data_IF_847785888225
#
_entry.id   IF_847785888225
#
_cell.length_a   1.000
_cell.length_b   1.000
_cell.length_c   1.000
_cell.angle_alpha   90.00
_cell.angle_beta   90.00
_cell.angle_gamma   90.00
#
_symmetry.space_group_name_H-M   'P 1'
#
loop_
_entity.id
_entity.type
_entity.pdbx_description
1 polymer ?
#
# COMPACT_ATOMS: atom_id res chain seq x y z
N UNK A 1 -12.78 -8.27 0.01
CA UNK A 1 -12.10 -8.21 1.22
C UNK A 1 -11.09 -7.53 1.37
N UNK A 2 -9.71 -7.96 1.25
CA UNK A 2 -8.24 -7.19 1.53
C UNK A 2 -7.82 -6.33 0.11
N UNK A 3 -7.33 -7.02 -0.84
CA UNK A 3 -7.10 -6.63 -2.36
C UNK A 3 -8.21 -7.21 -3.57
N UNK A 4 -8.68 -6.54 -4.43
CA UNK A 4 -8.48 -5.11 -5.07
C UNK A 4 -9.43 -4.34 -3.88
N UNK A 5 -10.53 -4.79 -3.44
CA UNK A 5 -11.16 -4.31 -2.27
C UNK A 5 -10.78 -3.32 -1.12
N UNK A 6 -11.66 -2.89 -0.49
CA UNK A 6 -10.91 -1.97 0.37
C UNK A 6 -12.24 -2.26 1.76
N UNK A 7 -12.39 -3.57 2.04
CA UNK A 7 -13.19 -3.91 3.64
C UNK A 7 -12.51 -4.27 4.44
N UNK A 8 -11.47 -4.75 3.88
CA UNK A 8 -10.22 -5.23 5.70
C UNK A 8 -9.34 -4.39 5.56
N UNK A 9 -9.13 -3.57 6.63
CA UNK A 9 -8.38 -2.58 7.14
C UNK A 9 -7.61 -3.21 8.17
N UNK A 10 -6.06 -2.62 8.74
CA UNK A 10 -5.84 -2.87 9.82
C UNK A 10 -6.38 -1.73 11.05
N UNK A 11 -6.79 -0.90 10.39
CA UNK A 11 -7.55 -0.10 11.43
C UNK A 11 -8.64 -0.13 11.83
N UNK A 12 -9.49 -0.18 10.88
CA UNK A 12 -11.09 -0.36 10.73
C UNK A 12 -11.58 -2.11 11.59
N UNK A 13 -10.97 -2.59 10.48
CA UNK A 13 -11.51 -4.20 10.69
C UNK A 13 -10.30 -5.03 11.36
N UNK A 14 -9.10 -5.03 12.63
CA UNK A 14 -7.59 -5.71 12.92
C UNK A 14 -8.39 -6.92 12.69
N UNK A 15 -9.65 -7.81 13.22
CA UNK A 15 -9.37 -8.99 13.25
C UNK A 15 -9.62 -9.27 12.51
N UNK A 16 -10.24 -8.72 11.11
CA UNK A 16 -10.40 -9.51 9.70
C UNK A 16 -9.16 -9.67 9.27
N UNK A 17 -7.98 -8.36 9.43
CA UNK A 17 -6.76 -8.65 9.08
C UNK A 17 -5.72 -9.03 9.10
N UNK A 18 -6.04 -9.55 10.59
CA UNK A 18 -5.17 -10.25 11.48
C UNK A 18 -5.13 -12.08 10.84
N UNK A 19 -6.52 -11.78 10.43
CA UNK A 19 -7.07 -13.23 9.80
C UNK A 19 -7.08 -13.87 8.59
N UNK A 20 -6.85 -12.59 7.60
CA UNK A 20 -6.33 -12.26 6.41
C UNK A 20 -4.86 -12.72 6.07
N UNK A 21 -4.18 -12.12 7.01
CA UNK A 21 -2.46 -12.40 7.31
C UNK A 21 -2.50 -14.38 7.49
N UNK A 22 -3.25 -14.50 8.02
CA UNK A 22 -2.89 -15.99 8.95
C UNK A 22 -3.57 -17.26 7.81
N UNK A 23 -4.72 -16.36 6.64
CA UNK A 23 -4.82 -17.43 6.06
C UNK A 23 -4.19 -17.61 4.69
N UNK A 24 -3.03 -15.90 4.41
CA UNK A 24 -1.99 -15.81 3.36
C UNK A 24 -1.27 -17.10 3.91
N UNK A 25 -0.74 -16.94 5.49
CA UNK A 25 0.31 -17.62 5.61
C UNK A 25 0.33 -19.16 5.60
N UNK A 26 -1.25 -19.92 5.42
CA UNK A 26 -1.24 -21.25 5.52
C UNK A 26 -1.54 -21.39 3.42
N UNK A 27 -1.77 -19.94 2.75
CA UNK A 27 -1.45 -20.08 0.94
C UNK A 27 -0.25 -20.39 0.62
N UNK A 28 0.78 -20.15 1.74
CA UNK A 28 2.02 -20.25 0.95
C UNK A 28 2.51 -18.68 0.11
N UNK A 29 4.12 -18.76 -0.09
CA UNK A 29 4.37 -17.48 -1.00
C UNK A 29 4.48 -18.15 -2.64
N UNK A 30 4.86 -19.22 -2.82
CA UNK A 30 5.11 -20.22 -4.03
C UNK A 30 4.26 -20.15 -4.82
N UNK A 31 3.62 -20.12 -6.23
CA UNK A 31 2.21 -20.46 -7.12
C UNK A 31 2.71 -19.76 -8.18
N UNK A 32 1.91 -19.87 -9.23
CA UNK A 32 2.03 -19.28 -10.84
C UNK A 32 2.33 -17.47 -10.60
N UNK A 33 2.36 -16.92 -11.66
CA UNK A 33 2.90 -15.77 -12.02
C UNK A 33 2.39 -14.51 -11.29
N UNK A 34 0.60 -14.71 -12.18
CA UNK A 34 -0.51 -13.80 -11.07
C UNK A 34 -0.76 -13.83 -10.12
N UNK A 35 -0.28 -15.22 -9.46
CA UNK A 35 -0.64 -15.44 -7.96
C UNK A 35 0.28 -15.11 -7.09
N UNK A 36 1.27 -14.90 -7.70
CA UNK A 36 2.58 -14.31 -7.08
C UNK A 36 2.55 -12.46 -7.16
N UNK A 37 2.19 -12.19 -8.22
CA UNK A 37 1.62 -10.74 -8.25
C UNK A 37 0.41 -10.61 -7.55
N UNK A 38 -0.08 -11.28 -7.23
CA UNK A 38 -1.34 -10.73 -6.44
C UNK A 38 -1.09 -10.73 -4.83
N UNK A 39 -0.27 -11.71 -4.65
CA UNK A 39 0.36 -11.92 -2.91
C UNK A 39 0.84 -10.69 -2.84
N UNK A 40 2.17 -10.23 -3.85
CA UNK A 40 2.51 -8.86 -3.72
C UNK A 40 2.03 -7.84 -3.37
N UNK A 41 0.87 -7.69 -3.88
CA UNK A 41 -0.41 -6.33 -3.46
C UNK A 41 -1.00 -7.11 -1.77
N UNK A 42 -1.25 -8.41 -1.45
CA UNK A 42 -1.88 -8.33 -0.49
C UNK A 42 -0.99 -8.28 0.51
N UNK A 43 0.53 -8.78 0.71
CA UNK A 43 1.45 -8.18 1.74
C UNK A 43 1.86 -6.69 1.42
N UNK A 44 1.60 -5.91 0.43
CA UNK A 44 1.69 -4.48 0.83
C UNK A 44 0.47 -4.03 1.38
N UNK A 45 -0.85 -4.62 1.54
CA UNK A 45 -1.85 -4.40 2.05
C UNK A 45 -2.30 -4.54 3.73
N UNK A 46 -1.25 -5.79 3.94
CA UNK A 46 -0.55 -6.30 5.09
C UNK A 46 0.59 -5.18 6.05
N UNK A 47 0.98 -4.49 5.15
CA UNK A 47 2.17 -3.11 5.71
C UNK A 47 2.85 -4.42 5.99
N UNK A 48 3.48 -5.39 5.26
CA UNK A 48 4.51 -6.55 5.38
C UNK A 48 5.70 -5.67 4.10
N UNK A 49 6.39 -4.99 3.97
CA UNK A 49 7.08 -5.03 3.19
C UNK A 49 8.08 -5.69 2.79
N UNK A 50 8.89 -6.27 3.50
CA UNK A 50 9.63 -7.31 3.55
C UNK A 50 9.10 -8.83 2.86
N UNK A 51 7.97 -9.11 3.42
CA UNK A 51 7.28 -10.30 2.53
C UNK A 51 6.68 -9.78 1.24
N UNK A 52 6.56 -8.49 0.82
CA UNK A 52 6.14 -8.41 -0.47
C UNK A 52 7.55 -8.31 -1.61
N UNK A 53 8.07 -7.61 -0.91
CA UNK A 53 9.57 -7.52 -1.25
C UNK A 53 10.33 -9.09 -2.34
N UNK A 54 10.25 -9.99 -0.95
CA UNK A 54 10.54 -11.45 -0.69
C UNK A 54 9.31 -11.92 -2.07
N UNK A 55 8.05 -11.83 -2.60
CA UNK A 55 7.93 -12.05 -3.49
C UNK A 55 7.80 -11.52 -4.93
N UNK A 56 8.41 -9.97 -5.02
CA UNK A 56 9.02 -9.39 -5.82
C UNK A 56 10.18 -10.56 -6.57
N UNK A 57 11.04 -10.86 -5.43
CA UNK A 57 12.58 -11.52 -6.08
C UNK A 57 11.70 -12.95 -6.25
N UNK A 58 11.21 -13.53 -5.43
CA UNK A 58 10.51 -15.19 -6.21
C UNK A 58 9.64 -15.14 -7.45
N UNK A 59 9.04 -13.71 -7.71
CA UNK A 59 8.59 -13.55 -9.44
C UNK A 59 10.03 -13.28 -10.37
N UNK A 60 10.88 -12.80 -10.08
CA UNK A 60 11.96 -12.14 -10.85
C UNK A 60 13.22 -13.21 -10.63
N UNK A 61 12.22 -14.80 -10.72
CA UNK A 61 12.78 -15.89 -10.62
C UNK A 61 13.27 -16.60 -12.04
N UNK A 62 14.64 -16.84 -13.11
CA UNK A 62 14.16 -17.24 -13.96
C UNK A 62 13.40 -18.86 -14.13
N UNK A 63 12.15 -18.36 -15.02
CA UNK A 63 11.33 -19.66 -14.94
C UNK A 63 12.48 -21.19 -14.80
N UNK A 64 11.90 -22.49 -14.10
CA UNK A 64 13.16 -23.83 -14.13
C UNK A 64 12.01 -24.77 -14.60
N UNK A 65 12.64 -25.96 -14.80
CA UNK A 65 12.18 -26.89 -15.24
C UNK A 65 10.58 -27.71 -14.43
N UNK A 66 10.87 -27.20 -13.35
CA UNK A 66 9.53 -27.22 -12.51
C UNK A 66 8.39 -27.31 -12.46
N UNK A 67 7.32 -27.88 -12.98
CA UNK A 67 5.96 -27.59 -13.23
C UNK A 67 5.58 -27.15 -11.94
N UNK A 68 4.49 -26.10 -12.21
CA UNK A 68 3.56 -25.00 -11.29
C UNK A 68 4.56 -24.17 -10.47
N UNK A 69 5.82 -23.75 -10.83
CA UNK A 69 6.60 -22.83 -10.17
C UNK A 69 6.21 -21.86 -11.40
N UNK A 70 5.59 -20.51 -10.66
CA UNK A 70 6.08 -19.45 -11.55
C UNK A 70 7.36 -18.68 -11.63
N UNK A 71 7.69 -17.73 -12.83
CA UNK A 71 8.55 -16.90 -12.24
C UNK A 71 8.81 -15.98 -13.76
N UNK A 72 9.71 -15.79 -14.01
CA UNK A 72 10.01 -15.00 -15.64
C UNK A 72 10.96 -15.32 -16.43
N UNK A 73 10.73 -15.02 -17.68
CA UNK A 73 11.37 -15.46 -18.73
C UNK A 73 12.55 -14.44 -19.34
N UNK A 74 13.06 -15.12 -19.92
CA UNK A 74 14.44 -13.92 -20.20
C UNK A 74 13.97 -12.78 -21.30
N UNK A 75 13.00 -12.25 -21.46
CA UNK A 75 12.34 -11.15 -22.16
C UNK A 75 11.39 -10.84 -20.76
N UNK A 76 11.64 -10.54 -19.42
CA UNK A 76 10.88 -10.59 -18.37
C UNK A 76 9.59 -10.51 -18.34
N UNK A 77 8.81 -11.21 -19.27
CA UNK A 77 7.37 -11.59 -18.98
C UNK A 77 7.36 -12.80 -17.95
N UNK A 78 6.25 -12.17 -17.41
CA UNK A 78 5.92 -13.22 -16.57
C UNK A 78 5.30 -15.09 -16.95
N UNK A 79 5.79 -15.50 -16.10
CA UNK A 79 5.42 -17.14 -16.99
C UNK A 79 4.53 -17.95 -15.25
N UNK A 80 3.00 -18.21 -16.11
CA UNK A 80 2.92 -19.40 -15.04
C UNK A 80 3.11 -20.48 -14.82
N UNK A 81 3.68 -20.94 -16.09
CA UNK A 81 3.81 -21.13 -17.34
C UNK A 81 2.46 -21.58 -17.91
N UNK A 82 2.50 -21.65 -19.55
CA UNK A 82 3.11 -20.34 -20.48
C UNK A 82 3.01 -18.80 -20.05
N UNK A 83 3.55 -18.10 -20.91
CA UNK A 83 3.21 -16.58 -20.76
C UNK A 83 2.07 -16.01 -20.05
N UNK A 84 1.81 -15.56 -19.52
CA UNK A 84 0.77 -14.29 -19.11
C UNK A 84 0.82 -13.09 -18.82
N UNK A 85 0.52 -12.33 -19.14
CA UNK A 85 0.87 -10.94 -18.72
C UNK A 85 0.73 -10.27 -16.98
N UNK A 86 -0.46 -11.07 -16.81
CA UNK A 86 -1.21 -10.40 -15.28
C UNK A 86 -0.34 -10.62 -14.58
N UNK A 87 0.61 -11.24 -13.79
CA UNK A 87 1.95 -11.39 -13.00
C UNK A 87 3.01 -9.88 -13.37
N UNK A 88 3.49 -9.37 -14.61
CA UNK A 88 4.07 -8.03 -15.43
C UNK A 88 3.14 -7.20 -13.98
N UNK A 89 1.92 -7.09 -14.60
CA UNK A 89 0.82 -5.50 -14.13
C UNK A 89 0.43 -5.76 -12.33
N UNK A 90 0.29 -6.96 -12.22
CA UNK A 90 0.16 -7.43 -10.69
C UNK A 90 1.20 -7.30 -9.71
N UNK A 91 2.70 -7.40 -9.87
CA UNK A 91 3.67 -6.81 -9.55
C UNK A 91 3.80 -5.09 -9.78
N UNK A 92 3.98 -4.32 -10.80
CA UNK A 92 3.56 -3.01 -11.17
C UNK A 92 3.07 -2.26 -9.87
N UNK A 93 1.53 -3.29 -9.99
CA UNK A 93 0.66 -2.51 -8.98
C UNK A 93 1.12 -3.04 -7.50
N UNK A 94 1.77 -4.14 -7.56
CA UNK A 94 2.15 -4.49 -5.67
C UNK A 94 3.30 -3.07 -5.44
N UNK A 95 3.65 -2.91 -6.48
CA UNK A 95 4.97 -2.20 -5.87
C UNK A 95 3.92 -0.60 -5.85
N UNK A 96 3.18 -0.55 -6.47
CA UNK A 96 2.55 1.02 -5.84
C UNK A 96 1.92 0.94 -4.59
N UNK A 97 1.45 -0.21 -4.26
CA UNK A 97 0.65 -0.64 -2.82
C UNK A 97 1.50 -0.18 -2.05
N UNK A 98 2.97 -0.89 -2.17
CA UNK A 98 3.81 -0.87 -1.40
C UNK A 98 4.58 1.19 -0.79
N UNK A 99 4.43 1.45 -1.82
CA UNK A 99 5.09 2.85 -1.39
C UNK A 99 3.71 3.88 -1.48
N UNK A 100 2.49 3.89 -1.79
CA UNK A 100 1.43 4.24 -1.53
C UNK A 100 0.28 3.56 -1.44
N UNK A 101 -0.75 3.61 -0.60
CA UNK A 101 -2.50 3.51 -0.52
C UNK A 101 -3.25 4.39 -0.48
N UNK A 102 -4.46 4.52 -0.92
CA UNK A 102 -5.58 5.53 -1.00
C UNK A 102 -6.75 4.70 -0.66
N UNK A 103 -6.74 3.79 -1.11
CA UNK A 103 -8.43 2.88 -0.24
C UNK A 103 -8.84 2.79 1.09
N UNK A 104 -8.41 3.22 1.59
CA UNK A 104 -8.45 3.10 2.96
C UNK A 104 -8.86 4.84 3.88
N UNK A 105 -9.77 5.42 3.00
CA UNK A 105 -9.62 6.80 3.88
C UNK A 105 -8.88 7.40 3.79
N UNK A 106 -7.70 7.29 4.05
CA UNK A 106 -6.68 8.31 3.82
C UNK A 106 -5.37 7.93 2.35
N UNK A 107 -4.52 9.42 1.98
CA UNK A 107 -3.43 8.65 1.49
C UNK A 107 -2.24 7.85 2.07
N UNK A 108 -1.79 6.86 2.36
CA UNK A 108 -1.21 6.74 3.50
C UNK A 108 0.44 6.37 2.37
N UNK A 109 0.98 6.98 2.56
CA UNK A 109 2.71 7.05 2.55
C UNK A 109 3.34 5.76 2.67
N UNK A 110 4.55 4.96 1.97
CA UNK A 110 5.53 4.04 2.62
C UNK A 110 4.69 3.15 3.25
N UNK A 111 3.33 2.74 3.27
CA UNK A 111 2.95 1.83 4.07
C UNK A 111 3.79 0.29 4.25
N UNK A 112 4.55 -0.22 3.40
CA UNK A 112 4.91 -1.39 3.41
C UNK A 112 6.29 -1.38 2.60
N UNK A 113 7.28 -0.45 3.34
CA UNK A 113 8.69 0.27 2.51
C UNK A 113 9.40 -1.20 3.19
N UNK A 114 10.20 -1.89 1.81
CA UNK A 114 11.40 -3.18 2.93
C UNK A 114 12.15 -2.40 3.19
N UNK A 115 12.94 -3.15 4.00
CA UNK A 115 14.58 -2.77 4.56
C UNK A 115 15.58 -2.37 4.03
N UNK A 116 15.59 -3.12 2.65
CA UNK A 116 16.23 -3.04 1.59
C UNK A 116 16.24 -1.55 1.03
N UNK A 117 14.87 -0.57 0.90
CA UNK A 117 15.31 0.29 0.07
C UNK A 117 15.10 1.55 0.98
N UNK A 118 16.36 1.90 2.07
CA UNK A 118 16.20 2.71 2.99
C UNK A 118 16.41 4.17 2.53
N UNK A 119 16.52 4.21 1.02
CA UNK A 119 16.67 5.69 0.67
C UNK A 119 15.86 5.22 -0.80
N UNK A 120 14.83 6.83 -1.17
CA UNK A 120 14.64 6.29 -2.78
C UNK A 120 13.96 6.98 -3.23
N UNK A 121 13.42 7.55 -4.35
CA UNK A 121 12.18 8.58 -4.98
C UNK A 121 11.43 8.11 -5.53
N UNK A 122 10.02 8.53 -5.76
CA UNK A 122 8.85 8.33 -6.65
C UNK A 122 8.60 9.30 -7.30
N UNK A 123 7.45 9.36 -8.13
CA UNK A 123 6.49 10.56 -9.11
C UNK A 123 5.61 9.82 -10.23
N UNK A 124 4.61 10.82 -10.16
CA UNK A 124 3.15 10.26 -10.73
C UNK A 124 2.50 9.56 -10.25
N UNK A 125 2.39 8.99 -8.99
CA UNK A 125 1.65 7.81 -8.38
C UNK A 125 -0.05 9.15 -8.51
N UNK A 126 -1.19 8.34 -8.75
CA UNK A 126 -2.23 9.03 -8.49
C UNK A 126 -3.24 7.75 -7.27
N UNK A 127 -3.55 9.28 -6.30
CA UNK A 127 -4.56 8.46 -5.25
C UNK A 127 -5.99 8.91 -5.65
N UNK A 128 -6.62 8.02 -4.57
CA UNK A 128 -8.00 7.83 -5.21
C UNK A 128 -8.30 9.68 -4.44
N UNK A 129 -9.44 10.35 -5.45
CA UNK A 129 -10.17 11.78 -4.84
C UNK A 129 -9.25 13.03 -5.28
N UNK A 130 -7.77 12.41 -6.57
CA UNK A 130 -7.32 13.10 -7.73
C UNK A 130 -6.18 13.81 -6.93
N UNK A 131 -5.68 12.89 -6.33
CA UNK A 131 -4.38 13.86 -5.81
C UNK A 131 -3.21 12.99 -6.24
N UNK A 132 -2.28 13.91 -6.88
CA UNK A 132 -1.28 13.14 -7.70
C UNK A 132 -0.11 13.47 -6.93
N UNK A 133 1.05 12.48 -6.31
CA UNK A 133 2.15 12.42 -6.43
C UNK A 133 3.38 12.93 -7.26
N UNK A 134 3.67 14.12 -7.21
CA UNK A 134 4.55 14.79 -8.09
C UNK A 134 6.09 14.49 -7.92
N UNK A 135 6.01 14.20 -6.40
CA UNK A 135 7.55 14.14 -5.72
C UNK A 135 7.50 13.21 -4.37
N UNK A 136 7.53 12.16 -4.49
CA UNK A 136 8.31 11.83 -3.28
C UNK A 136 9.28 11.21 -2.33
N UNK A 137 10.36 11.54 -2.03
CA UNK A 137 11.42 11.27 -1.41
C UNK A 137 11.25 10.68 -0.13
N UNK A 138 12.07 9.99 -0.20
CA UNK A 138 12.70 9.30 1.20
C UNK A 138 14.16 8.76 1.43
N UNK A 139 14.20 8.72 2.79
CA UNK A 139 15.71 8.52 3.27
C UNK A 139 16.10 8.26 4.92
N UNK A 140 16.16 6.96 5.37
CA UNK A 140 16.37 6.10 6.39
C UNK A 140 15.25 5.88 6.85
N UNK A 141 14.24 5.55 6.35
CA UNK A 141 12.91 5.42 6.26
C UNK A 141 11.97 6.02 5.86
N UNK A 142 12.13 7.66 6.31
CA UNK A 142 11.58 8.55 6.42
C UNK A 142 11.39 9.11 5.39
N UNK A 143 10.45 9.84 5.09
CA UNK A 143 9.76 10.91 3.90
C UNK A 143 10.67 12.70 4.44
N UNK A 144 11.56 12.83 3.14
CA UNK A 144 12.68 13.79 3.57
C UNK A 144 11.63 15.32 2.56
N UNK A 145 10.98 14.68 1.64
CA UNK A 145 10.22 15.44 0.76
C UNK A 145 9.08 14.82 -0.06
N UNK A 146 7.57 16.06 -0.08
CA UNK A 146 6.51 14.92 -0.64
C UNK A 146 5.86 16.38 -1.45
N UNK A 147 5.60 16.59 -3.02
CA UNK A 147 4.95 17.47 -3.34
C UNK A 147 3.37 16.86 -3.81
N UNK A 148 2.26 17.06 -3.91
CA UNK A 148 1.22 16.60 -4.13
C UNK A 148 0.33 17.78 -4.99
N UNK A 149 -0.06 17.98 -5.66
CA UNK A 149 -0.75 18.44 -6.58
C UNK A 149 -2.63 17.68 -6.43
N UNK A 150 -3.13 18.53 -6.29
CA UNK A 150 -4.60 18.41 -5.87
C UNK A 150 -5.39 18.85 -6.91
N UNK A 151 -6.09 17.78 -8.31
CA UNK A 151 -6.59 18.17 -9.59
C UNK A 151 -7.98 18.27 -9.06
N UNK A 152 -8.71 17.92 -7.77
CA UNK A 152 -10.34 18.25 -7.95
C UNK A 152 -10.32 18.98 -6.59
N UNK A 153 -9.45 19.21 -6.04
CA UNK A 153 -9.42 20.30 -4.52
C UNK A 153 -10.24 18.79 -3.33
N UNK A 154 -10.44 19.73 -2.26
CA UNK A 154 -11.34 19.09 -1.12
C UNK A 154 -10.20 18.13 0.27
N UNK A 155 -10.78 17.83 1.05
CA UNK A 155 -9.60 17.40 1.73
C UNK A 155 -8.34 16.24 1.41
N UNK A 156 -7.46 16.53 1.64
CA UNK A 156 -6.22 15.65 1.50
C UNK A 156 -6.32 15.22 2.65
N UNK A 157 -6.71 13.73 2.80
CA UNK A 157 -5.99 13.09 4.20
C UNK A 157 -5.09 12.42 4.02
N UNK A 158 -3.63 13.06 4.96
CA UNK A 158 -2.20 12.18 4.47
C UNK A 158 -2.01 11.08 5.43
N UNK A 159 -1.33 10.05 5.40
CA UNK A 159 -0.63 9.02 6.86
C UNK A 159 0.83 9.15 6.64
N UNK A 160 1.33 9.24 7.13
CA UNK A 160 2.76 9.64 6.87
C UNK A 160 3.63 8.85 7.74
N UNK A 161 5.19 8.07 8.24
CA UNK A 161 5.81 7.71 8.68
C UNK A 161 6.33 8.34 9.78
N UNK A 162 6.31 9.90 9.26
CA UNK A 162 7.22 10.83 10.20
C UNK A 162 6.05 11.96 9.97
N UNK A 163 6.56 13.20 11.43
CA UNK A 163 6.10 14.31 11.04
C UNK A 163 6.66 15.06 9.65
N UNK A 164 5.85 15.63 9.31
CA UNK A 164 5.91 16.80 8.20
C UNK A 164 6.05 18.10 8.05
N UNK A 165 6.17 19.22 7.50
CA UNK A 165 6.05 20.72 7.68
C UNK A 165 6.02 21.10 6.26
N UNK A 166 4.53 21.92 6.20
CA UNK A 166 4.68 23.25 4.81
C UNK A 166 6.01 23.60 4.76
N UNK A 167 6.32 24.15 3.57
CA UNK A 167 7.50 24.65 3.24
C UNK A 167 7.07 26.84 3.78
N UNK A 168 6.13 26.57 4.56
CA UNK A 168 6.04 28.17 5.45
C UNK A 168 5.97 27.93 6.81
N UNK A 169 6.51 26.41 6.85
CA UNK A 169 7.02 26.23 8.60
C UNK A 169 5.90 25.97 9.29
N UNK A 170 4.46 25.81 8.79
CA UNK A 170 3.13 25.50 9.85
C UNK A 170 3.09 24.06 9.99
N UNK A 171 2.45 23.51 11.25
CA UNK A 171 2.37 22.56 11.40
C UNK A 171 1.11 22.27 10.79
N UNK A 172 0.81 20.57 10.26
CA UNK A 172 -0.03 20.71 9.98
C UNK A 172 -1.40 20.02 10.89
N UNK A 173 -2.57 20.08 10.02
CA UNK A 173 -3.56 19.80 11.38
C UNK A 173 -3.79 18.60 11.80
N UNK A 174 -3.93 17.49 13.45
CA UNK A 174 -3.77 16.58 13.12
C UNK A 174 -5.49 15.97 12.82
N UNK A 175 -5.55 14.89 12.04
CA UNK A 175 -6.66 14.35 11.78
C UNK A 175 -7.67 13.40 12.60
N UNK A 176 -9.13 13.57 13.55
CA UNK A 176 -9.43 12.78 14.24
C UNK A 176 -10.55 12.11 14.10
N UNK A 177 -11.55 12.94 13.03
CA UNK A 177 -12.77 12.71 12.35
C UNK A 177 -12.86 11.91 11.54
N UNK A 178 -13.73 11.68 10.89
CA UNK A 178 -13.84 11.09 9.30
C UNK A 178 -13.98 11.63 7.89
N UNK A 179 -13.38 11.29 7.26
CA UNK A 179 -12.57 11.89 6.04
C UNK A 179 -13.62 12.78 5.11
N UNK A 180 -13.67 14.04 5.46
CA UNK A 180 -15.18 14.90 4.64
C UNK A 180 -14.78 14.58 2.74
N UNK A 181 -13.95 14.36 2.53
CA UNK A 181 -13.79 14.00 0.99
C UNK A 181 -14.83 12.91 0.64
N UNK A 182 -15.60 13.43 -0.20
CA UNK A 182 -16.70 11.82 -0.74
C UNK A 182 -15.91 10.67 -1.39
N UNK A 183 -15.19 10.94 -1.93
CA UNK A 183 -14.12 9.77 -2.81
C UNK A 183 -13.46 9.35 -1.62
N UNK A 184 -13.44 9.25 -0.84
CA UNK A 184 -12.83 8.66 0.48
C UNK A 184 -13.97 7.95 1.86
N UNK A 185 -15.03 8.36 0.86
CA UNK A 185 -15.97 7.23 1.46
C UNK A 185 -15.92 5.74 1.75
N UNK A 186 -16.33 5.55 2.93
CA UNK A 186 -15.91 3.96 2.90
C UNK A 186 -17.31 3.41 3.72
N UNK A 187 -17.70 2.13 3.39
CA UNK A 187 -18.65 1.43 3.37
C UNK A 187 -18.22 0.39 4.55
N UNK A 188 -19.60 0.50 5.42
CA UNK A 188 -19.32 -0.29 6.86
C UNK A 188 -19.61 -2.01 6.63
N UNK A 189 -17.82 -2.20 7.48
CA UNK A 189 -17.96 -3.65 6.82
C UNK A 189 -18.53 -4.34 8.40
N UNK A 190 -19.53 -5.56 8.31
CA UNK A 190 -20.07 -5.96 9.56
C UNK A 190 -19.12 -7.00 10.08
N UNK A 191 -19.49 -6.86 11.48
CA UNK A 191 -18.89 -7.36 12.43
C UNK A 191 -18.31 -8.81 12.44
N UNK A 192 -17.08 -9.45 12.43
CA UNK A 192 -16.80 -10.57 12.29
C UNK A 192 -17.42 -11.52 13.34
N UNK A 193 -17.84 -12.69 12.74
CA UNK A 193 -18.35 -13.84 13.64
C UNK A 193 -16.78 -14.49 13.71
N UNK A 194 -17.15 -14.90 15.36
CA UNK A 194 -15.50 -14.94 16.02
C UNK A 194 -15.83 -16.59 16.58
N UNK A 195 -15.13 -17.42 16.02
CA UNK A 195 -15.59 -19.02 16.98
C UNK A 195 -15.00 -18.77 18.02
N UNK A 196 -15.39 -19.51 18.92
CA UNK A 196 -15.03 -19.52 20.64
C UNK A 196 -13.99 -20.49 20.35
N UNK A 197 -13.12 -21.33 19.37
CA UNK A 197 -11.80 -21.90 19.04
C UNK A 197 -10.84 -21.00 18.95
N UNK A 198 -11.11 -19.35 18.39
CA UNK A 198 -10.68 -18.56 17.81
C UNK A 198 -9.61 -17.65 19.02
N UNK A 199 -7.65 -17.49 18.75
CA UNK A 199 -6.96 -16.89 18.99
C UNK A 199 -7.23 -15.84 18.92
N UNK A 200 -7.83 -14.56 18.77
CA UNK A 200 -7.12 -13.20 18.34
C UNK A 200 -6.22 -12.48 18.74
N UNK A 201 -5.05 -11.97 17.43
CA UNK A 201 -4.10 -11.20 17.89
C UNK A 201 -4.20 -9.76 17.23
N UNK A 202 -3.84 -8.82 18.00
CA UNK A 202 -3.90 -7.36 17.15
C UNK A 202 -2.69 -7.18 16.02
N UNK A 203 -3.18 -6.62 15.03
CA UNK A 203 -2.10 -6.24 14.15
C UNK A 203 -0.81 -5.25 14.84
N UNK A 204 0.67 -5.89 14.50
CA UNK A 204 1.73 -5.19 14.51
C UNK A 204 1.56 -3.88 13.81
N UNK A 205 1.47 -2.68 13.68
CA UNK A 205 1.23 -1.61 12.91
C UNK A 205 3.39 -0.72 13.06
N UNK A 206 2.93 0.22 12.10
CA UNK A 206 4.32 0.97 12.44
C UNK A 206 3.45 2.33 12.67
N UNK A 207 4.33 3.19 13.64
CA UNK A 207 3.42 4.62 14.26
C UNK A 207 3.65 5.10 13.37
N UNK A 208 2.27 6.30 12.60
CA UNK A 208 2.26 6.74 11.86
C UNK A 208 1.60 8.47 12.43
N UNK A 209 1.76 9.36 11.43
CA UNK A 209 1.17 10.90 11.78
C UNK A 209 -0.32 10.61 10.66
N UNK A 210 -1.14 11.13 10.87
CA UNK A 210 -2.65 11.51 10.38
C UNK A 210 -2.93 13.15 10.57
N UNK A 211 -2.89 13.46 9.20
CA UNK A 211 -3.17 14.89 8.75
C UNK A 211 -4.32 15.18 8.15
N UNK A 212 -5.35 16.34 8.46
CA UNK A 212 -5.81 17.10 7.31
C UNK A 212 -5.24 18.42 6.27
N UNK A 213 -5.17 18.15 5.18
CA UNK A 213 -5.09 19.59 4.57
C UNK A 213 -6.24 20.01 3.27
N UNK A 214 -7.04 20.82 3.68
CA UNK A 214 -8.08 21.78 2.49
C UNK A 214 -6.99 21.99 1.43
N UNK A 215 -7.44 21.27 0.52
CA UNK A 215 -7.08 22.16 -0.56
C UNK A 215 -7.95 22.49 -1.86
N UNK A 216 -7.29 23.13 -3.00
CA UNK A 216 -8.24 23.93 -3.85
C UNK A 216 -8.02 22.97 -5.53
N UNK A 217 -8.52 23.14 -5.89
CA UNK A 217 -8.54 22.62 -7.74
C UNK A 217 -6.99 23.36 -8.45
N UNK A 218 -6.23 22.59 -8.82
CA UNK A 218 -4.93 23.08 -8.90
C UNK A 218 -3.97 23.15 -8.07
N UNK A 219 -3.98 23.03 -6.85
CA UNK A 219 -3.14 23.64 -5.77
C UNK A 219 -1.74 22.72 -5.60
N UNK A 220 -0.91 22.98 -5.34
CA UNK A 220 0.36 22.16 -5.25
C UNK A 220 1.06 22.51 -3.54
N UNK A 221 0.80 21.16 -3.03
CA UNK A 221 1.58 21.38 -1.69
C UNK A 221 2.46 20.81 -1.72
N UNK A 222 4.16 21.24 -1.21
CA UNK A 222 5.13 20.60 -0.42
C UNK A 222 5.11 20.42 0.81
N UNK A 223 5.50 19.59 1.14
CA UNK A 223 6.27 19.10 2.54
C UNK A 223 7.67 18.72 2.73
N UNK A 224 8.14 18.93 3.74
CA UNK A 224 9.50 18.29 4.43
C UNK A 224 9.28 18.22 5.88
N UNK A 225 10.75 17.23 6.02
CA UNK A 225 10.81 17.05 7.14
C UNK A 225 11.44 18.03 7.94
#
# INVERSE_FOLDING_TARGET
>A
GLYPSNQISAYRTPELFEASKNSLIYRGDVSTGWSMGWKVNWWAKLQDGNHAYKLIQNQLTPIGNERGAGGTYNNLFDAHPPFQIDGNFGCTSGITEMLMQSSDGAVHLLPALPDVWPSGKISGLKAIGGFEIVEMQWKDAKLVKLVVKSHLGGNLRLRTPNELKQSNGAKLKEANDKNANPFYSLDETAKPVVSEKATLKAPTLAVTKLYDIATLKGQIITLSL
#
